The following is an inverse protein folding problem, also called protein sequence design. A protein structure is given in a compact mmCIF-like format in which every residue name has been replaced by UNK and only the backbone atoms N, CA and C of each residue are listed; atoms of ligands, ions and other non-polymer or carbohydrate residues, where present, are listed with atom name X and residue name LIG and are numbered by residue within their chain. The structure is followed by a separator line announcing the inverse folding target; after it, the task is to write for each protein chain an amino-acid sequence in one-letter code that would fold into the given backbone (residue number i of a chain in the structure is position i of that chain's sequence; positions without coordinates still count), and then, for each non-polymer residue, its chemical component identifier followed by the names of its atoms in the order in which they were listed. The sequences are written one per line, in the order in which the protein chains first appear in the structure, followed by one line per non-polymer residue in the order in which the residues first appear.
data_IF_552765515588
#
_entry.id   IF_552765515588
#
_cell.length_a   1.000
_cell.length_b   1.000
_cell.length_c   1.000
_cell.angle_alpha   90.00
_cell.angle_beta   90.00
_cell.angle_gamma   90.00
#
_symmetry.space_group_name_H-M   'P 1'
#
loop_
_entity.id
_entity.type
_entity.pdbx_description
1 polymer ?
#
# COMPACT_ATOMS: atom_id res chain seq x y z
N UNK A 1 -18.42 -7.77 -2.93
CA UNK A 1 -17.26 -7.08 -3.04
C UNK A 1 -17.81 -5.65 -3.60
N UNK A 2 -17.36 -4.64 -2.76
CA UNK A 2 -17.37 -3.21 -3.37
C UNK A 2 -16.55 -3.21 -4.61
N UNK A 3 -16.12 -2.89 -5.60
CA UNK A 3 -14.87 -2.18 -6.40
C UNK A 3 -14.04 -1.38 -5.17
N UNK A 4 -12.89 -2.22 -4.69
CA UNK A 4 -12.07 -0.94 -4.03
C UNK A 4 -12.68 -0.80 -2.32
N UNK A 5 -12.36 0.74 -2.28
CA UNK A 5 -13.27 1.49 -1.02
C UNK A 5 -14.60 1.65 -1.16
N UNK A 6 -15.22 1.41 -1.54
CA UNK A 6 -17.00 1.50 -2.22
C UNK A 6 -17.76 0.85 -0.68
N UNK A 7 -17.86 0.04 -0.15
CA UNK A 7 -17.86 -0.16 1.44
C UNK A 7 -16.81 0.21 2.51
N UNK A 8 -16.07 1.63 2.71
CA UNK A 8 -14.90 1.43 3.87
C UNK A 8 -15.89 2.17 4.97
N UNK A 9 -16.01 1.62 5.95
CA UNK A 9 -16.84 2.30 6.84
C UNK A 9 -16.26 1.60 7.92
N UNK A 10 -16.93 2.11 8.97
CA UNK A 10 -16.44 1.40 10.84
C UNK A 10 -17.38 0.21 10.44
N UNK A 11 -18.75 -0.10 10.16
CA UNK A 11 -19.89 -1.15 10.09
C UNK A 11 -18.70 -2.44 9.66
N UNK A 12 -18.55 -2.40 8.52
CA UNK A 12 -17.79 -3.22 8.01
C UNK A 12 -16.24 -3.65 9.15
N UNK A 13 -15.84 -2.90 9.16
CA UNK A 13 -14.63 -3.15 9.91
C UNK A 13 -14.90 -3.82 10.99
N UNK A 14 -15.79 -4.33 11.88
CA UNK A 14 -15.95 -4.89 12.77
C UNK A 14 -16.37 -6.38 12.47
N UNK A 15 -16.66 -6.26 10.99
CA UNK A 15 -16.43 -8.21 10.75
C UNK A 15 -15.28 -8.38 10.25
N UNK A 16 -14.75 -7.25 8.96
CA UNK A 16 -13.59 -7.44 8.56
C UNK A 16 -12.14 -6.89 8.64
N UNK A 17 -11.34 -6.55 9.59
CA UNK A 17 -10.38 -6.65 10.13
C UNK A 17 -9.29 -5.36 8.75
N UNK A 18 -9.74 -6.09 7.49
CA UNK A 18 -8.79 -5.22 6.13
C UNK A 18 -9.98 -4.82 5.33
N UNK A 19 -9.81 -4.15 4.38
CA UNK A 19 -10.55 -3.57 3.47
C UNK A 19 -9.58 -3.22 2.41
N UNK A 20 -9.75 -3.36 1.25
CA UNK A 20 -9.17 -3.32 -0.10
C UNK A 20 -9.35 -1.99 -0.31
N UNK A 21 -8.31 -0.71 -0.49
CA UNK A 21 -8.79 0.87 -0.20
C UNK A 21 -8.93 1.10 -1.30
N UNK A 22 -8.62 0.27 -2.94
CA UNK A 22 -8.60 1.10 -4.25
C UNK A 22 -8.62 0.09 -4.76
N UNK A 23 -9.44 -0.10 -6.03
CA UNK A 23 -9.15 -1.00 -7.39
C UNK A 23 -7.74 -0.10 -7.95
N UNK A 24 -7.97 0.96 -7.80
CA UNK A 24 -6.75 1.85 -8.63
C UNK A 24 -5.11 1.50 -7.50
N UNK A 25 -4.47 0.66 -8.01
CA UNK A 25 -3.32 0.40 -7.62
C UNK A 25 -2.21 1.00 -7.97
N UNK A 26 -2.24 2.12 -9.01
CA UNK A 26 -1.24 3.39 -8.92
C UNK A 26 -0.63 3.77 -7.93
N UNK A 27 0.72 3.74 -8.15
CA UNK A 27 1.41 4.22 -6.66
C UNK A 27 1.25 5.69 -6.58
N UNK A 28 1.31 6.37 -7.22
CA UNK A 28 1.43 7.74 -7.36
C UNK A 28 0.03 8.32 -7.25
N UNK A 29 -1.08 7.52 -7.98
CA UNK A 29 -2.97 7.67 -7.31
C UNK A 29 -3.10 6.78 -5.81
N UNK A 30 -2.10 6.50 -5.84
CA UNK A 30 -2.72 5.80 -4.08
C UNK A 30 -2.22 6.36 -3.12
N UNK A 31 -1.06 7.38 -2.99
CA UNK A 31 -0.66 8.44 -1.83
C UNK A 31 -1.72 9.11 -1.51
N UNK A 32 -2.47 10.03 -2.50
CA UNK A 32 -3.82 10.57 -1.90
C UNK A 32 -5.07 9.46 -1.37
N UNK A 33 -5.32 8.69 -1.86
CA UNK A 33 -6.01 7.67 -1.11
C UNK A 33 -5.70 6.87 0.06
N UNK A 34 -4.56 6.40 0.41
CA UNK A 34 -3.82 6.16 1.43
C UNK A 34 -3.97 7.40 2.59
N UNK A 35 -3.96 8.44 2.11
CA UNK A 35 -3.01 9.55 3.12
C UNK A 35 -4.81 10.04 3.57
N UNK A 36 -5.85 9.65 2.53
CA UNK A 36 -7.26 10.40 2.88
C UNK A 36 -7.66 9.51 4.07
N UNK A 37 -7.52 8.21 3.81
CA UNK A 37 -8.31 7.00 4.82
C UNK A 37 -7.43 6.77 6.12
N UNK A 38 -6.34 7.00 5.79
CA UNK A 38 -5.61 7.47 6.95
C UNK A 38 -5.91 8.49 8.16
N UNK A 39 -6.71 9.44 7.23
CA UNK A 39 -7.02 10.63 8.32
C UNK A 39 -8.22 10.03 9.47
N UNK A 40 -9.17 8.59 9.09
CA UNK A 40 -10.32 8.40 9.93
C UNK A 40 -9.95 7.05 10.08
N UNK A 41 -9.11 6.27 9.31
CA UNK A 41 -8.91 4.54 9.84
C UNK A 41 -7.50 4.25 9.84
N UNK A 42 -7.08 3.17 10.86
CA UNK A 42 -5.70 2.94 11.27
C UNK A 42 -5.16 2.36 9.69
N UNK A 43 -3.63 2.62 9.83
CA UNK A 43 -3.20 1.69 8.25
C UNK A 43 -3.23 0.26 7.76
N UNK A 44 -3.67 -0.26 9.38
CA UNK A 44 -3.55 -1.68 9.79
C UNK A 44 -4.85 -2.19 9.08
N UNK A 45 -5.55 -1.30 8.87
CA UNK A 45 -6.58 -2.09 7.67
C UNK A 45 -6.65 -1.76 6.45
N UNK A 46 -5.44 -1.22 5.54
CA UNK A 46 -5.25 -0.73 4.66
C UNK A 46 -4.73 -2.00 3.47
N UNK A 47 -5.16 -3.15 2.93
CA UNK A 47 -4.95 -3.36 1.82
C UNK A 47 -4.58 -3.07 0.48
N UNK A 48 -2.85 -2.98 0.65
CA UNK A 48 -2.28 -2.50 -0.52
C UNK A 48 -1.38 -3.01 -0.92
N UNK A 49 -1.44 -3.30 -2.48
CA UNK A 49 -0.76 -3.83 -3.20
C UNK A 49 0.17 -3.37 -4.59
N UNK A 50 1.05 -3.80 -4.39
CA UNK A 50 2.10 -4.06 -5.70
C UNK A 50 1.51 -4.14 -7.13
N UNK A 51 1.27 -3.46 -7.96
CA UNK A 51 0.70 -4.23 -9.12
C UNK A 51 1.73 -3.93 -10.26
N UNK A 52 1.12 -4.50 -11.46
CA UNK A 52 2.24 -4.61 -12.62
C UNK A 52 1.97 -3.23 -13.60
N UNK A 53 3.01 -2.92 -14.12
CA UNK A 53 3.52 -1.82 -15.14
C UNK A 53 3.46 -1.85 -16.39
N UNK A 54 2.68 -1.26 -16.93
CA UNK A 54 1.97 -0.14 -16.91
C UNK A 54 0.58 -0.35 -16.21
N UNK A 55 0.10 0.55 -15.39
CA UNK A 55 -0.85 0.31 -14.32
C UNK A 55 -1.94 -0.17 -15.47
N UNK A 56 -2.92 -0.80 -15.26
CA UNK A 56 -4.39 -1.20 -15.63
C UNK A 56 -5.56 -0.22 -15.70
N UNK A 57 -5.25 0.59 -14.79
CA UNK A 57 -6.81 2.14 -14.83
C UNK A 57 -6.20 3.08 -15.50
N UNK A 58 -4.58 3.73 -14.93
CA UNK A 58 -4.43 5.17 -15.55
C UNK A 58 -3.25 4.61 -16.34
N UNK A 59 -2.60 3.27 -16.87
CA UNK A 59 -1.94 3.11 -17.58
C UNK A 59 -0.35 4.18 -17.57
N UNK A 60 -0.29 4.46 -16.57
CA UNK A 60 1.54 5.30 -15.84
C UNK A 60 2.20 3.99 -15.44
N UNK A 61 3.74 4.09 -15.58
CA UNK A 61 4.65 3.40 -15.68
C UNK A 61 5.43 3.92 -14.08
N UNK A 62 5.49 3.31 -13.26
CA UNK A 62 6.55 3.75 -11.85
C UNK A 62 7.18 2.49 -11.61
N UNK A 63 8.38 3.14 -11.40
CA UNK A 63 9.32 1.90 -10.36
C UNK A 63 8.78 1.06 -9.63
N UNK A 64 9.44 0.20 -9.41
CA UNK A 64 9.08 -1.13 -8.74
C UNK A 64 9.33 -0.51 -7.10
N UNK A 65 10.35 0.16 -6.81
CA UNK A 65 10.98 0.47 -5.37
C UNK A 65 9.89 1.88 -5.11
N UNK A 66 8.98 2.16 -6.31
CA UNK A 66 8.10 3.10 -5.60
C UNK A 66 7.14 2.67 -5.18
N UNK A 67 6.74 2.04 -6.09
CA UNK A 67 5.11 0.70 -5.97
C UNK A 67 5.34 0.26 -4.25
N UNK A 68 6.13 -0.26 -3.85
CA UNK A 68 6.64 -1.18 -2.84
C UNK A 68 6.50 -0.22 -1.66
N UNK A 69 7.41 1.17 -1.94
CA UNK A 69 7.30 2.16 -1.16
C UNK A 69 6.08 2.50 -0.18
N UNK A 70 5.02 2.55 -1.40
CA UNK A 70 3.81 3.38 -1.48
C UNK A 70 3.00 2.05 -0.55
N UNK A 71 2.99 0.57 -1.02
CA UNK A 71 2.17 -0.66 -0.77
C UNK A 71 2.83 -1.02 0.49
N UNK A 72 3.87 -0.84 1.42
CA UNK A 72 4.28 -1.06 2.75
C UNK A 72 3.24 -0.35 3.50
N UNK A 73 3.23 0.82 3.29
CA UNK A 73 2.42 1.28 4.57
C UNK A 73 0.80 0.44 4.91
N UNK A 74 0.50 -0.56 5.31
CA UNK A 74 -0.61 -1.00 5.51
C UNK A 74 -0.58 -2.78 5.46
N UNK A 75 -1.37 -3.51 4.65
CA UNK A 75 -1.37 -5.16 4.69
C UNK A 75 -0.56 -4.96 3.05
N UNK A 76 0.37 -5.39 3.05
CA UNK A 76 1.44 -5.53 1.50
C UNK A 76 0.61 -6.40 0.99
N UNK A 77 0.74 -6.73 -0.26
CA UNK A 77 0.76 -7.74 -1.14
C UNK A 77 1.11 -7.62 -2.49
N UNK A 78 0.92 -8.66 -3.16
CA UNK A 78 1.45 -8.20 -4.77
C UNK A 78 0.60 -8.88 -5.48
N UNK A 79 0.52 -8.41 -6.75
CA UNK A 79 -0.81 -8.33 -8.02
C UNK A 79 -0.08 -8.24 -9.37
N UNK A 80 0.74 -8.74 -9.65
CA UNK A 80 1.61 -9.06 -10.43
C UNK A 80 1.83 -10.36 -11.56
N UNK A 81 2.07 -10.78 -12.18
CA UNK A 81 2.73 -11.88 -13.03
C UNK A 81 3.81 -12.12 -12.46
N UNK A 82 4.11 -12.99 -11.43
CA UNK A 82 5.55 -13.05 -11.03
C UNK A 82 6.23 -14.32 -12.22
N UNK A 83 5.55 -14.73 -13.04
CA UNK A 83 6.22 -15.42 -13.93
C UNK A 83 6.83 -15.11 -14.88
N UNK A 84 6.45 -14.30 -15.63
CA UNK A 84 6.63 -12.92 -16.45
C UNK A 84 7.72 -12.03 -15.82
N UNK A 85 8.60 -12.53 -14.68
CA UNK A 85 9.71 -11.50 -14.29
C UNK A 85 10.37 -11.73 -14.55
N UNK A 86 11.94 -10.71 -14.50
CA UNK A 86 13.10 -10.86 -14.64
C UNK A 86 13.52 -11.22 -13.24
N UNK A 87 15.00 -12.18 -13.55
CA UNK A 87 15.64 -12.73 -11.76
C UNK A 87 15.64 -11.50 -11.33
N UNK A 88 16.22 -10.05 -12.12
CA UNK A 88 16.47 -9.01 -11.13
C UNK A 88 15.31 -8.53 -10.34
N UNK A 89 14.32 -8.34 -10.96
CA UNK A 89 12.67 -7.84 -10.34
C UNK A 89 12.64 -8.84 -9.18
N UNK A 90 12.77 -10.46 -9.27
CA UNK A 90 12.33 -11.08 -8.28
C UNK A 90 12.92 -11.02 -7.28
N UNK A 91 14.57 -10.81 -7.64
CA UNK A 91 15.54 -10.38 -6.04
C UNK A 91 15.12 -8.97 -5.32
N UNK A 92 14.54 -7.96 -6.25
CA UNK A 92 13.82 -7.12 -5.27
C UNK A 92 12.75 -7.39 -4.71
N UNK A 93 11.75 -8.50 -5.15
CA UNK A 93 11.19 -8.44 -4.82
C UNK A 93 11.39 -9.27 -3.55
N UNK A 94 11.73 -10.17 -3.42
CA UNK A 94 12.34 -11.20 -1.85
C UNK A 94 12.89 -10.04 -1.38
N UNK A 95 13.69 -8.73 -1.59
CA UNK A 95 14.06 -7.94 -0.68
C UNK A 95 13.37 -7.15 0.02
N UNK A 96 12.17 -6.69 -0.98
CA UNK A 96 10.46 -6.08 0.18
C UNK A 96 10.42 -6.72 0.69
N UNK A 97 9.70 -8.04 0.74
CA UNK A 97 9.36 -8.88 1.40
C UNK A 97 9.97 -9.27 2.65
N UNK A 98 11.44 -9.24 2.55
CA UNK A 98 11.84 -9.51 3.99
C UNK A 98 12.11 -8.49 4.29
N UNK A 99 12.20 -7.38 4.02
CA UNK A 99 11.90 -5.80 4.53
C UNK A 99 10.81 -5.78 5.29
N UNK A 100 9.36 -6.16 4.71
CA UNK A 100 8.18 -6.13 5.16
C UNK A 100 8.20 -6.72 6.36
N UNK A 101 8.36 -8.24 6.30
CA UNK A 101 8.41 -9.41 7.45
C UNK A 101 9.43 -8.88 8.70
N UNK A 102 10.27 -7.78 8.89
CA UNK A 102 10.90 -6.99 9.80
C UNK A 102 10.35 -5.75 10.25
N UNK A 103 9.84 -5.17 9.25
CA UNK A 103 8.74 -3.97 9.65
C UNK A 103 7.41 -4.53 10.01
N UNK A 104 6.61 -5.69 9.84
CA UNK A 104 5.31 -6.02 10.19
C UNK A 104 5.15 -5.60 11.39
N UNK A 105 5.75 -5.89 12.83
CA UNK A 105 5.72 -6.30 13.88
C UNK A 105 5.24 -4.28 13.91
N UNK A 106 6.21 -3.47 13.90
CA UNK A 106 5.67 -1.85 14.08
C UNK A 106 4.62 -1.48 12.89
N UNK A 107 4.84 -2.02 12.16
CA UNK A 107 3.60 -1.59 11.24
C UNK A 107 1.86 -1.81 11.66
N UNK A 108 2.06 -3.10 12.45
CA UNK A 108 0.96 -3.52 12.72
C UNK A 108 0.66 -2.51 14.34
N UNK A 109 1.37 -2.56 15.35
CA UNK A 109 1.50 -1.95 16.38
C UNK A 109 1.94 -1.04 16.54
N UNK A 110 2.41 0.25 15.97
CA UNK A 110 2.92 0.95 15.53
C UNK A 110 2.41 2.49 15.09
N UNK A 111 2.94 3.47 15.54
CA UNK A 111 1.71 4.83 15.21
C UNK A 111 2.66 5.69 13.92
N UNK A 112 1.14 5.34 12.95
CA UNK A 112 1.63 6.10 11.99
C UNK A 112 0.94 7.68 12.06
N UNK A 113 2.38 8.52 11.02
CA UNK A 113 2.45 9.97 11.23
C UNK A 113 2.34 10.26 9.29
N UNK A 114 1.39 11.23 9.05
CA UNK A 114 2.03 12.13 7.74
C UNK A 114 3.02 13.32 8.40
N UNK A 115 3.88 13.33 7.83
CA UNK A 115 4.81 14.33 8.46
C UNK A 115 4.71 15.63 7.31
N UNK A 116 4.21 15.15 6.21
CA UNK A 116 4.38 16.31 5.01
C UNK A 116 3.87 16.05 3.96
N UNK A 117 2.58 16.91 3.23
CA UNK A 117 2.04 17.20 2.36
C UNK A 117 2.36 18.48 1.86
N UNK A 118 2.99 18.22 0.39
CA UNK A 118 3.46 19.48 -0.61
C UNK A 118 2.89 18.74 -2.03
N UNK A 119 2.64 19.68 -2.75
CA UNK A 119 2.23 19.43 -4.20
C UNK A 119 3.06 17.93 -4.95
N UNK A 120 4.44 18.22 -4.27
CA UNK A 120 4.71 16.83 -5.24
C UNK A 120 6.25 16.03 -4.00
N UNK A 121 5.33 15.95 -3.24
CA UNK A 121 6.14 15.62 -2.06
C UNK A 121 5.10 15.01 -0.90
N UNK A 122 5.46 13.62 -0.48
CA UNK A 122 4.61 13.28 0.25
C UNK A 122 5.48 12.29 1.53
N UNK A 123 5.74 12.76 2.68
CA UNK A 123 6.64 11.77 3.55
C UNK A 123 5.37 11.71 4.81
N UNK A 124 5.62 9.71 4.87
CA UNK A 124 4.90 9.33 5.99
C UNK A 124 6.11 8.66 7.35
N UNK A 125 5.58 8.74 8.10
CA UNK A 125 6.74 8.11 8.88
C UNK A 125 6.14 7.29 9.61
N UNK A 126 6.41 5.93 10.42
CA UNK A 126 6.33 4.99 11.55
C UNK A 126 7.16 5.20 12.49
N UNK A 127 6.58 4.96 13.87
CA UNK A 127 7.35 5.19 15.20
C UNK A 127 6.65 3.79 15.81
N UNK A 128 7.45 3.16 16.09
CA UNK A 128 7.80 1.46 16.36
C UNK A 128 7.23 1.86 18.48
N UNK A 129 6.03 1.07 18.58
CA UNK A 129 5.39 1.35 20.21
C UNK A 129 6.66 0.84 21.24
#
# INVERSE_FOLDING_TARGET
MASGGGRFDLGILYYSRQIWVSDNTDAIAGLDIQENTALAYPITCLSNHVSQVPNGQIQRNTPLETRFNVAIFGILGYELDLLSLDEHSKNIIKQQITLYKNLRHDIMTGRFYQVLKRPNKHIWALQSS
#
